data_IF_830287745638
#
_entry.id   IF_830287745638
#
_cell.length_a   1.000
_cell.length_b   1.000
_cell.length_c   1.000
_cell.angle_alpha   90.00
_cell.angle_beta   90.00
_cell.angle_gamma   90.00
#
_symmetry.space_group_name_H-M   'P 1'
#
loop_
_entity.id
_entity.type
_entity.pdbx_description
1 polymer ?
#
# COMPACT_ATOMS: atom_id res chain seq x y z
N UNK A 1 2.87 12.88 -31.34
CA UNK A 1 2.79 11.72 -30.67
C UNK A 1 2.09 11.88 -29.14
N UNK A 2 0.56 11.07 -29.20
CA UNK A 2 -0.18 10.92 -28.11
C UNK A 2 0.45 9.95 -26.94
N UNK A 3 0.85 10.61 -26.00
CA UNK A 3 1.23 9.84 -24.98
C UNK A 3 -0.29 8.69 -24.54
N UNK A 4 0.33 7.35 -24.14
CA UNK A 4 -0.87 6.61 -23.57
C UNK A 4 -0.34 6.34 -22.23
N UNK A 5 -1.62 6.61 -21.27
CA UNK A 5 -1.18 6.78 -20.09
C UNK A 5 -1.86 5.35 -19.57
N UNK A 6 -1.11 4.77 -18.77
CA UNK A 6 -1.57 3.06 -17.98
C UNK A 6 -1.73 3.33 -16.06
N UNK A 7 -2.96 3.20 -15.61
CA UNK A 7 -3.36 3.20 -14.32
C UNK A 7 -3.16 1.73 -13.81
N UNK A 8 -2.99 1.49 -12.99
CA UNK A 8 -2.66 0.07 -12.17
C UNK A 8 -3.98 0.08 -11.56
N UNK A 9 -4.16 -1.19 -11.42
CA UNK A 9 -5.53 -1.60 -10.91
C UNK A 9 -5.12 -2.38 -9.09
N UNK A 10 -5.80 -1.53 -8.23
CA UNK A 10 -5.84 -1.66 -6.81
C UNK A 10 -6.95 -2.36 -6.61
N UNK A 11 -6.92 -3.72 -5.71
CA UNK A 11 -8.04 -4.11 -5.25
C UNK A 11 -8.02 -3.70 -3.37
N UNK A 12 -9.32 -3.53 -2.78
CA UNK A 12 -9.64 -3.10 -2.01
C UNK A 12 -10.71 -3.98 -1.38
N UNK A 13 -10.88 -4.53 -0.40
CA UNK A 13 -12.08 -5.82 0.18
C UNK A 13 -12.26 -4.39 0.65
N UNK A 14 -13.71 -4.93 1.35
CA UNK A 14 -15.52 -4.42 1.20
C UNK A 14 -14.90 -3.40 2.63
N UNK A 15 -13.58 -4.04 3.36
CA UNK A 15 -13.85 -3.21 5.10
C UNK A 15 -12.50 -2.69 4.73
N UNK A 16 -12.30 -2.20 3.76
CA UNK A 16 -10.88 -1.13 3.58
C UNK A 16 -9.35 -1.47 3.79
N UNK A 17 -9.62 -2.73 3.85
CA UNK A 17 -7.96 -3.78 3.68
C UNK A 17 -7.46 -4.31 2.22
N UNK A 18 -6.27 -3.56 1.98
CA UNK A 18 -5.51 -4.21 1.04
C UNK A 18 -4.18 -5.25 1.42
N UNK A 19 -4.00 -6.64 0.68
CA UNK A 19 -2.76 -7.09 0.81
C UNK A 19 -1.71 -6.29 0.88
N UNK A 20 0.06 -6.61 0.94
CA UNK A 20 0.97 -6.42 0.70
C UNK A 20 0.96 -5.50 -0.81
N UNK A 21 0.69 -6.68 -1.72
CA UNK A 21 1.13 -6.30 -2.68
C UNK A 21 -0.08 -4.72 -3.23
N UNK A 22 -1.34 -4.92 -3.26
CA UNK A 22 -2.41 -3.81 -3.83
C UNK A 22 -1.75 -2.79 -2.72
N UNK A 23 -1.32 -2.82 -1.97
CA UNK A 23 -0.95 -1.28 -1.14
C UNK A 23 0.42 -1.10 -1.28
N UNK A 24 1.03 -1.76 -1.84
CA UNK A 24 2.74 -1.02 -2.44
C UNK A 24 2.14 -0.50 -3.92
N UNK A 25 1.33 -1.01 -4.60
CA UNK A 25 0.73 -0.62 -6.19
C UNK A 25 0.57 0.82 -5.93
N UNK A 26 -1.11 0.81 -4.55
CA UNK A 26 -1.48 2.06 -4.09
C UNK A 26 -0.09 3.04 -4.22
N UNK A 27 0.40 2.54 -3.13
CA UNK A 27 1.86 3.94 -2.83
C UNK A 27 3.02 4.07 -3.32
N UNK A 28 2.30 3.59 -4.73
CA UNK A 28 3.62 3.87 -5.70
C UNK A 28 5.61 3.42 -5.10
N UNK A 29 5.07 2.12 -4.86
CA UNK A 29 6.23 1.08 -4.03
C UNK A 29 6.11 -0.03 -4.49
N UNK A 30 7.25 -0.88 -4.58
CA UNK A 30 7.58 -2.13 -4.90
C UNK A 30 7.22 -2.92 -3.57
N UNK A 31 6.26 -4.20 -3.81
CA UNK A 31 6.38 -4.58 -2.66
C UNK A 31 7.93 -5.03 -1.64
N UNK A 32 8.90 -5.49 -2.30
CA UNK A 32 10.29 -5.47 -1.49
C UNK A 32 10.30 -4.39 -0.68
N UNK A 33 10.00 -3.59 -1.23
CA UNK A 33 10.52 -1.88 -0.25
C UNK A 33 9.40 -1.65 0.21
N UNK A 34 7.98 -1.90 0.23
CA UNK A 34 7.23 -1.83 1.32
C UNK A 34 7.36 -2.41 2.51
N UNK A 35 7.56 -3.82 2.10
CA UNK A 35 8.31 -4.84 3.32
C UNK A 35 9.70 -4.63 4.11
N UNK A 36 10.03 -3.77 3.75
CA UNK A 36 11.58 -2.92 4.15
C UNK A 36 11.35 -1.48 4.94
N UNK A 37 10.66 -0.89 4.55
CA UNK A 37 10.08 -0.07 5.38
C UNK A 37 9.21 -0.20 6.89
N UNK A 38 7.99 -1.51 6.51
CA UNK A 38 7.82 -2.21 7.93
C UNK A 38 8.66 -2.97 8.62
N UNK A 39 9.39 -3.46 7.98
CA UNK A 39 10.29 -3.62 9.09
C UNK A 39 11.67 -2.72 9.48
N UNK A 40 11.72 -1.78 9.13
CA UNK A 40 12.68 -0.59 9.92
C UNK A 40 11.31 1.04 10.57
N UNK A 41 10.53 -0.09 10.66
CA UNK A 41 9.19 0.97 11.21
C UNK A 41 9.41 2.46 10.26
N UNK A 42 9.27 2.64 9.33
CA UNK A 42 9.36 3.77 8.45
C UNK A 42 8.35 3.95 7.48
N UNK A 43 6.95 2.77 7.48
CA UNK A 43 5.71 2.15 6.68
C UNK A 43 4.81 2.96 7.38
N UNK A 44 3.74 2.78 6.43
CA UNK A 44 2.50 2.86 6.77
C UNK A 44 1.68 1.90 8.34
N UNK A 45 1.13 2.19 8.86
CA UNK A 45 0.22 1.31 10.29
C UNK A 45 0.15 -0.10 9.24
N UNK A 46 -0.01 -1.07 10.02
CA UNK A 46 -0.40 -2.58 9.47
C UNK A 46 -1.12 -3.55 10.52
N UNK A 47 -1.82 -4.69 9.81
CA UNK A 47 -1.81 -5.21 10.36
C UNK A 47 -1.18 -6.88 10.56
N UNK A 48 -1.16 -7.51 11.28
CA UNK A 48 -0.69 -8.87 11.18
C UNK A 48 -1.70 -9.88 11.76
N UNK A 49 -2.09 -11.01 10.67
CA UNK A 49 -2.56 -11.96 11.19
C UNK A 49 -2.69 -12.96 10.50
N UNK A 50 -1.19 -14.02 10.61
CA UNK A 50 -1.37 -14.54 9.43
C UNK A 50 -0.56 -14.41 8.35
N UNK A 51 -1.52 -12.88 7.67
CA UNK A 51 -0.74 -11.99 6.59
C UNK A 51 -0.94 -10.79 7.01
N UNK A 52 -0.30 -10.03 5.90
CA UNK A 52 0.18 -8.81 6.36
C UNK A 52 -1.19 -7.90 5.44
N UNK A 53 -1.94 -7.04 6.39
CA UNK A 53 -2.79 -5.86 5.81
C UNK A 53 -2.56 -4.69 6.00
N UNK A 54 -3.21 -3.81 5.30
CA UNK A 54 -2.88 -2.17 5.18
C UNK A 54 -4.76 -2.01 5.41
N UNK A 55 -4.70 -0.65 5.84
CA UNK A 55 -6.29 -0.28 5.59
C UNK A 55 -5.81 0.70 5.06
N UNK A 56 -6.70 1.29 4.11
CA UNK A 56 -6.46 2.40 3.06
C UNK A 56 -6.29 3.76 3.68
N UNK A 57 -7.26 3.87 5.29
CA UNK A 57 -7.03 5.12 5.70
C UNK A 57 -5.37 5.48 6.40
N UNK A 58 -5.04 4.30 6.23
CA UNK A 58 -3.70 4.49 7.42
C UNK A 58 -2.50 4.32 6.17
N UNK A 59 -2.76 3.83 4.83
CA UNK A 59 -1.74 4.33 3.61
C UNK A 59 -1.92 5.65 3.17
N UNK A 60 -3.33 6.58 3.18
CA UNK A 60 -3.64 7.83 3.36
C UNK A 60 -2.76 8.58 4.31
N UNK A 61 -3.57 8.23 5.48
CA UNK A 61 -2.45 9.11 6.48
C UNK A 61 -0.70 9.33 6.56
N UNK A 62 -0.49 7.98 6.05
CA UNK A 62 1.16 8.11 5.90
C UNK A 62 1.87 8.66 4.11
N UNK A 63 0.73 8.84 3.86
CA UNK A 63 1.09 9.89 2.35
C UNK A 63 0.85 11.15 2.49
N UNK A 64 0.09 11.71 3.44
CA UNK A 64 -0.05 12.96 3.80
C UNK A 64 1.36 13.66 5.18
N UNK A 65 1.90 12.40 5.65
CA UNK A 65 2.74 12.52 6.19
C UNK A 65 2.16 12.74 7.87
N UNK A 66 1.16 12.08 8.30
CA UNK A 66 0.77 11.50 10.01
C UNK A 66 1.15 10.90 10.36
#
# INVERSE_FOLDING_TARGET
MTASLRFPEVYVLPDGRMDAKNAAIYLGLSPKTLAMKRCSGMGPRFIKRGRVFYFREELDRWLLGD
#
